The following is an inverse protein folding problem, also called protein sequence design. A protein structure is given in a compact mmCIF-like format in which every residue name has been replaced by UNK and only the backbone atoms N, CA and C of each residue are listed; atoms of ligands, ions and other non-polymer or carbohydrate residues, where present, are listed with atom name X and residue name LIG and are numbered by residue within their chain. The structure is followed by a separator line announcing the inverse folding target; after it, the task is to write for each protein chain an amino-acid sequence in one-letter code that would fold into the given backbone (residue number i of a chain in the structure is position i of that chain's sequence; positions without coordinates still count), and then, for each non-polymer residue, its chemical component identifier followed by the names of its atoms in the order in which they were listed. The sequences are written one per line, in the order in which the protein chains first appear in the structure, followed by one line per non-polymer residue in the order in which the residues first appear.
data_IF_217878149912
#
_entry.id   IF_217878149912
#
_cell.length_a   1.000
_cell.length_b   1.000
_cell.length_c   1.000
_cell.angle_alpha   90.00
_cell.angle_beta   90.00
_cell.angle_gamma   90.00
#
_symmetry.space_group_name_H-M   'P 1'
#
loop_
_entity.id
_entity.type
_entity.pdbx_description
1 polymer ?
#
# COMPACT_ATOMS: atom_id res chain seq x y z
N UNK A 1 -8.52 9.33 2.44
CA UNK A 1 -7.64 8.47 3.38
C UNK A 1 -6.61 9.36 4.32
N UNK A 2 -7.57 9.76 5.48
CA UNK A 2 -6.66 10.21 6.94
C UNK A 2 -5.36 10.09 7.03
N UNK A 3 -4.97 8.35 7.11
CA UNK A 3 -4.09 7.47 7.42
C UNK A 3 -2.75 8.06 6.82
N UNK A 4 -2.65 8.69 5.53
CA UNK A 4 -1.83 9.22 4.34
C UNK A 4 -0.95 10.48 5.19
N UNK A 5 -1.78 11.55 5.54
CA UNK A 5 -0.92 12.88 5.81
C UNK A 5 -0.29 12.21 7.51
N UNK A 6 -0.67 11.42 8.73
CA UNK A 6 -0.35 11.04 9.52
C UNK A 6 0.51 10.33 9.63
N UNK A 7 0.61 9.34 8.83
CA UNK A 7 2.14 8.76 8.39
C UNK A 7 3.19 9.90 8.07
N UNK A 8 2.90 10.59 7.19
CA UNK A 8 3.76 11.60 6.81
C UNK A 8 4.29 12.85 7.35
N UNK A 9 3.49 12.97 8.37
CA UNK A 9 3.40 13.95 9.40
C UNK A 9 4.64 13.16 10.34
N UNK A 10 4.18 11.94 10.66
CA UNK A 10 5.43 11.37 11.58
C UNK A 10 6.92 10.94 10.78
N UNK A 11 6.52 10.63 9.96
CA UNK A 11 7.94 10.65 9.16
C UNK A 11 9.10 11.42 9.04
N UNK A 12 8.28 12.62 8.89
CA UNK A 12 9.02 14.07 8.75
C UNK A 12 9.13 14.33 10.25
N UNK A 13 8.28 14.20 11.04
CA UNK A 13 8.32 14.75 12.67
C UNK A 13 9.42 13.57 13.02
N UNK A 14 9.93 11.99 12.93
CA UNK A 14 10.77 11.89 13.17
C UNK A 14 12.80 11.52 12.59
N UNK A 15 11.56 12.14 11.40
CA UNK A 15 13.46 12.40 10.65
C UNK A 15 14.25 14.01 11.41
N UNK A 16 13.51 14.61 11.44
CA UNK A 16 13.55 15.81 12.13
C UNK A 16 14.28 15.34 13.49
N UNK A 17 13.63 15.07 14.13
CA UNK A 17 13.70 14.82 15.45
C UNK A 17 15.10 13.61 15.30
N UNK A 18 15.26 12.63 14.83
CA UNK A 18 16.41 11.84 14.52
C UNK A 18 17.76 12.27 14.06
N UNK A 19 17.41 13.15 13.32
CA UNK A 19 18.61 14.28 12.86
C UNK A 19 19.20 14.99 13.75
N UNK A 20 17.97 15.44 14.95
CA UNK A 20 19.13 16.47 16.16
C UNK A 20 20.04 16.02 17.27
N UNK A 21 19.35 14.41 17.27
CA UNK A 21 20.19 13.97 18.30
C UNK A 21 21.29 12.79 18.38
N UNK A 22 20.94 11.74 16.94
CA UNK A 22 21.92 10.55 16.44
C UNK A 22 22.62 11.04 15.54
N UNK A 23 23.78 9.83 15.04
CA UNK A 23 24.50 9.71 14.18
C UNK A 23 23.79 9.31 12.98
N UNK A 24 24.55 9.93 11.50
CA UNK A 24 23.87 9.78 10.07
C UNK A 24 23.11 8.55 9.66
N UNK A 25 23.62 7.98 10.35
CA UNK A 25 22.98 6.56 10.09
C UNK A 25 21.92 5.95 10.52
N UNK A 26 21.48 5.98 11.77
CA UNK A 26 20.29 5.88 12.62
C UNK A 26 19.44 7.11 12.04
N UNK A 27 19.78 7.81 12.26
CA UNK A 27 18.84 9.07 11.83
C UNK A 27 17.80 9.28 10.14
N UNK A 28 18.14 7.74 9.58
CA UNK A 28 17.55 7.80 8.50
C UNK A 28 16.63 5.82 8.61
N UNK A 29 16.76 5.50 9.44
CA UNK A 29 16.02 4.19 9.90
C UNK A 29 15.09 4.07 10.76
N UNK A 30 14.88 4.81 11.37
CA UNK A 30 13.81 5.09 11.89
C UNK A 30 12.33 6.12 11.10
N UNK A 31 12.78 6.94 10.82
CA UNK A 31 11.32 7.76 9.66
C UNK A 31 11.45 6.64 8.67
N UNK A 32 12.52 5.31 8.09
CA UNK A 32 12.12 4.63 7.10
C UNK A 32 11.17 3.60 7.38
N UNK A 33 11.46 3.01 8.78
CA UNK A 33 10.49 2.21 9.53
C UNK A 33 8.85 3.18 9.27
N UNK A 34 9.06 4.07 10.09
CA UNK A 34 7.90 4.61 9.71
C UNK A 34 6.79 4.74 8.64
N UNK A 35 7.74 4.84 7.50
CA UNK A 35 6.94 4.93 5.84
C UNK A 35 7.06 3.47 5.69
N UNK A 36 7.98 2.47 6.17
CA UNK A 36 7.19 1.27 5.96
C UNK A 36 5.88 0.45 6.72
N UNK A 37 5.32 1.08 7.90
CA UNK A 37 4.71 0.50 8.77
C UNK A 37 3.13 1.63 8.24
N UNK A 38 3.59 2.61 7.76
CA UNK A 38 2.66 3.40 7.14
C UNK A 38 2.45 2.82 6.11
N UNK A 39 3.01 2.39 5.13
CA UNK A 39 2.47 1.87 3.68
C UNK A 39 1.63 0.42 4.22
N UNK A 40 2.33 -0.65 5.09
CA UNK A 40 1.19 -1.82 5.27
C UNK A 40 0.56 -1.42 5.97
N UNK A 41 0.22 -0.67 6.51
CA UNK A 41 -1.41 0.22 7.22
C UNK A 41 -2.06 0.68 6.40
N UNK A 42 -1.90 1.38 4.98
CA UNK A 42 -2.44 1.78 3.82
C UNK A 42 -2.73 0.81 2.96
N UNK A 43 -1.96 -0.45 2.72
CA UNK A 43 -1.90 -1.45 1.52
C UNK A 43 -2.64 -2.46 2.55
N UNK A 44 -2.98 -2.90 3.74
CA UNK A 44 -3.61 -3.30 4.47
C UNK A 44 -5.09 -2.91 4.34
N UNK A 45 -5.06 -1.54 4.77
CA UNK A 45 -6.30 -0.89 4.59
C UNK A 45 -7.21 -0.54 3.40
N UNK A 46 -6.59 -0.52 2.34
CA UNK A 46 -6.96 -0.94 0.68
C UNK A 46 -7.45 -2.51 0.84
N UNK A 47 -6.48 -3.36 0.93
CA UNK A 47 -7.05 -4.98 0.36
C UNK A 47 -8.09 -5.18 1.36
N UNK A 48 -8.67 -4.60 2.38
CA UNK A 48 -9.64 -5.28 2.90
C UNK A 48 -11.03 -4.37 2.36
N UNK A 49 -10.98 -2.82 2.70
CA UNK A 49 -11.61 -2.37 1.89
C UNK A 49 -12.39 -3.06 0.40
N UNK A 50 -11.35 -3.47 -0.36
CA UNK A 50 -11.78 -3.58 -1.64
C UNK A 50 -12.31 -4.84 -1.59
N UNK A 51 -11.96 -6.33 -0.59
CA UNK A 51 -12.89 -7.40 -0.37
C UNK A 51 -14.41 -6.85 0.39
N UNK A 52 -14.03 -6.45 1.28
CA UNK A 52 -15.69 -5.87 1.67
C UNK A 52 -16.37 -5.33 0.75
N UNK A 53 -15.85 -4.62 -0.46
CA UNK A 53 -16.62 -3.99 -1.36
C UNK A 53 -17.38 -4.96 -2.23
N UNK A 54 -16.22 -6.15 -2.39
CA UNK A 54 -16.72 -7.46 -3.44
C UNK A 54 -17.83 -8.36 -2.82
N UNK A 55 -17.51 -8.46 -1.47
CA UNK A 55 -18.59 -9.33 -0.35
C UNK A 55 -19.86 -8.65 -0.69
N UNK A 56 -20.35 -7.12 -0.65
CA UNK A 56 -21.20 -6.80 -0.79
C UNK A 56 -21.62 -6.38 -2.34
N UNK A 57 -21.01 -6.39 -3.30
CA UNK A 57 -21.56 -6.78 -4.92
C UNK A 57 -22.02 -8.06 -4.87
N UNK A 58 -21.70 -9.23 -4.38
CA UNK A 58 -21.93 -10.25 -4.62
C UNK A 58 -22.93 -10.35 -3.64
N UNK A 59 -23.46 -10.31 -2.74
CA UNK A 59 -24.44 -10.74 -1.43
C UNK A 59 -25.57 -9.70 -1.53
N UNK A 60 -25.37 -8.30 -1.69
CA UNK A 60 -26.41 -7.15 -1.75
C UNK A 60 -26.39 -6.54 -3.01
N UNK A 61 -27.42 -6.50 -4.02
CA UNK A 61 -27.43 -6.29 -5.19
C UNK A 61 -27.22 -4.73 -5.32
N UNK A 62 -26.28 -4.15 -4.93
CA UNK A 62 -26.21 -3.06 -5.12
C UNK A 62 -26.24 -2.03 -6.51
N UNK A 63 -27.70 -1.72 -6.69
CA UNK A 63 -27.48 -0.66 -7.72
C UNK A 63 -26.21 0.29 -8.31
N UNK A 64 -26.24 1.12 -6.69
CA UNK A 64 -25.17 2.31 -7.23
C UNK A 64 -23.59 1.99 -7.12
N UNK A 65 -23.42 0.36 -6.25
CA UNK A 65 -21.72 0.18 -6.55
C UNK A 65 -21.98 -0.47 -8.12
N UNK A 66 -22.22 -0.84 -8.98
CA UNK A 66 -22.14 -1.34 -10.76
C UNK A 66 -22.44 0.06 -11.14
N UNK A 67 -22.80 1.23 -10.89
CA UNK A 67 -22.82 2.68 -11.52
C UNK A 67 -21.35 3.05 -11.15
N UNK A 68 -21.23 2.80 -9.69
CA UNK A 68 -19.58 3.33 -9.21
C UNK A 68 -18.37 2.79 -10.64
N UNK A 69 -18.39 1.39 -10.73
CA UNK A 69 -17.76 0.67 -11.41
C UNK A 69 -17.91 1.09 -12.80
N UNK A 70 -18.76 0.94 -13.33
CA UNK A 70 -19.21 0.83 -14.74
C UNK A 70 -18.90 3.09 -14.87
N UNK A 71 -19.10 4.09 -14.24
CA UNK A 71 -18.44 4.83 -14.07
C UNK A 71 -16.57 4.81 -14.18
N UNK A 72 -15.80 4.26 -13.55
CA UNK A 72 -14.68 4.35 -13.34
C UNK A 72 -13.90 3.13 -14.37
N UNK A 73 -15.08 2.27 -14.95
CA UNK A 73 -14.25 1.80 -16.05
C UNK A 73 -14.08 2.94 -17.73
N UNK A 74 -15.54 3.73 -17.73
CA UNK A 74 -15.64 4.65 -18.59
C UNK A 74 -14.26 5.84 -18.22
N UNK A 75 -14.45 5.98 -17.37
CA UNK A 75 -13.57 7.64 -17.05
C UNK A 75 -11.92 7.08 -15.87
N UNK A 76 -11.05 6.04 -16.31
CA UNK A 76 -10.21 5.65 -15.70
C UNK A 76 -9.51 7.34 -14.77
N UNK A 77 -9.44 7.72 -13.37
CA UNK A 77 -8.66 8.31 -13.02
C UNK A 77 -7.78 8.71 -13.23
N UNK A 78 -6.83 9.94 -13.58
CA UNK A 78 -5.29 10.44 -13.73
C UNK A 78 -4.22 10.36 -12.30
N UNK A 79 -5.54 10.29 -11.12
CA UNK A 79 -5.11 10.29 -9.99
C UNK A 79 -3.75 9.62 -9.41
N UNK A 80 -3.10 9.46 -8.52
CA UNK A 80 -2.37 8.64 -7.73
C UNK A 80 -2.32 7.28 -7.33
N UNK A 81 -1.55 6.35 -7.88
CA UNK A 81 -2.15 5.27 -7.63
C UNK A 81 -2.87 5.30 -5.90
N UNK A 82 -3.98 3.83 -5.48
CA UNK A 82 -4.63 3.48 -4.95
C UNK A 82 -3.85 3.60 -3.34
N UNK A 83 -2.44 3.19 -3.82
CA UNK A 83 -1.63 3.05 -2.58
C UNK A 83 -0.80 3.75 -2.58
N UNK A 84 -0.94 4.94 -3.53
CA UNK A 84 0.02 5.99 -3.18
C UNK A 84 1.38 5.69 -3.16
N UNK A 85 1.75 4.71 -4.01
CA UNK A 85 3.63 3.91 -4.40
C UNK A 85 4.51 5.13 -4.46
N UNK A 86 3.55 5.81 -5.64
CA UNK A 86 5.11 7.12 -5.90
C UNK A 86 4.99 8.17 -4.93
N UNK A 87 4.39 7.76 -4.00
CA UNK A 87 4.82 9.09 -2.80
C UNK A 87 5.29 8.40 -1.80
N UNK A 88 5.37 7.07 -1.52
CA UNK A 88 6.02 6.30 -1.13
C UNK A 88 7.64 6.40 -1.54
N UNK A 89 7.58 5.95 -2.47
CA UNK A 89 9.13 5.85 -3.43
C UNK A 89 9.45 6.54 -3.37
N UNK A 90 8.86 8.40 -3.50
CA UNK A 90 9.81 9.44 -3.15
C UNK A 90 9.88 9.62 -1.83
N UNK A 91 9.04 9.58 -0.68
CA UNK A 91 9.80 9.57 0.49
C UNK A 91 10.88 8.98 0.78
N UNK A 92 10.77 7.89 0.29
CA UNK A 92 11.95 7.07 1.11
C UNK A 92 13.14 6.98 0.06
N UNK A 93 12.94 7.82 -1.09
CA UNK A 93 14.11 8.35 -1.83
C UNK A 93 14.48 9.74 -0.99
N UNK A 94 13.62 10.63 -0.63
CA UNK A 94 14.37 11.66 0.36
C UNK A 94 15.15 11.49 1.66
N UNK A 95 14.04 10.22 2.08
CA UNK A 95 14.73 9.92 3.52
C UNK A 95 16.19 9.44 3.10
N UNK A 96 16.77 8.24 2.19
CA UNK A 96 17.82 8.00 1.84
C UNK A 96 18.76 9.12 1.56
N UNK A 97 18.36 10.52 1.04
CA UNK A 97 19.86 11.67 1.35
C UNK A 97 20.79 11.89 2.06
N UNK A 98 19.85 12.31 3.49
CA UNK A 98 21.02 12.05 4.24
C UNK A 98 22.50 11.34 4.31
N UNK A 99 21.93 9.82 3.92
CA UNK A 99 22.92 9.15 4.20
C UNK A 99 23.65 8.80 2.78
N UNK A 100 23.06 9.07 1.70
CA UNK A 100 24.21 9.36 0.64
C UNK A 100 24.62 10.80 0.45
N UNK A 101 24.61 11.53 1.27
CA UNK A 101 25.62 13.00 0.91
C UNK A 101 26.26 13.03 2.23
N UNK A 102 26.32 12.27 3.65
CA UNK A 102 26.85 12.49 4.38
C UNK A 102 27.81 11.15 5.52
N UNK A 103 27.13 9.92 4.92
CA UNK A 103 27.33 8.58 5.17
C UNK A 103 28.60 8.20 4.78
N UNK A 104 29.24 7.16 5.71
CA UNK A 104 29.93 6.22 5.48
C UNK A 104 29.97 4.59 4.88
N UNK A 105 30.64 4.42 4.24
CA UNK A 105 30.36 3.33 2.88
C UNK A 105 29.53 2.68 2.90
N UNK A 106 30.08 1.73 4.14
CA UNK A 106 29.22 0.35 5.08
C UNK A 106 27.64 1.05 4.83
N UNK A 107 27.37 1.84 5.90
CA UNK A 107 26.35 2.50 6.06
C UNK A 107 25.39 2.79 4.58
N UNK A 108 25.96 3.70 4.05
CA UNK A 108 25.34 3.74 2.51
C UNK A 108 25.24 2.61 1.92
N UNK A 109 25.74 1.30 1.89
CA UNK A 109 25.41 0.40 1.37
C UNK A 109 24.48 -0.62 1.86
N UNK A 110 24.47 -0.71 3.34
CA UNK A 110 23.10 -0.86 4.04
C UNK A 110 22.23 -0.53 3.85
N UNK A 111 21.92 0.58 4.20
CA UNK A 111 20.50 1.61 3.75
C UNK A 111 20.35 1.46 2.46
N UNK A 112 20.73 1.82 0.98
CA UNK A 112 20.56 1.13 0.38
C UNK A 112 20.11 0.06 0.27
N UNK A 113 20.30 -0.74 0.02
CA UNK A 113 19.63 -2.72 0.47
C UNK A 113 18.20 -2.03 1.07
N UNK A 114 18.33 -2.07 2.46
CA UNK A 114 16.93 -1.20 3.43
C UNK A 114 15.78 -0.71 2.55
N UNK A 115 16.26 0.15 1.49
CA UNK A 115 15.39 1.27 0.65
C UNK A 115 14.97 0.57 -0.70
N UNK A 116 15.76 -0.55 -0.84
CA UNK A 116 15.34 -1.19 -2.48
C UNK A 116 14.65 -2.37 -1.92
N UNK A 117 14.49 -3.07 -0.61
CA UNK A 117 13.86 -3.81 -0.04
C UNK A 117 12.16 -3.25 0.45
N UNK A 118 12.04 -2.02 0.71
CA UNK A 118 11.39 -0.78 1.10
C UNK A 118 10.03 -1.22 -0.34
N UNK A 119 11.37 -0.58 -1.50
CA UNK A 119 10.53 0.04 -2.97
C UNK A 119 10.08 -1.37 -3.65
N UNK A 120 10.92 -2.41 -3.64
CA UNK A 120 10.76 -3.57 -4.31
C UNK A 120 9.21 -4.58 -3.31
N UNK A 121 8.81 -4.28 -1.73
CA UNK A 121 7.88 -4.71 -1.20
C UNK A 121 6.21 -3.70 -1.74
N UNK A 122 6.93 -2.50 -2.29
CA UNK A 122 5.51 -1.52 -2.79
C UNK A 122 5.09 -2.07 -4.16
N UNK A 123 6.50 -2.80 -5.12
CA UNK A 123 6.01 -3.07 -6.52
C UNK A 123 5.52 -4.34 -5.86
N UNK A 124 5.57 -5.44 -4.97
CA UNK A 124 5.03 -6.48 -4.94
C UNK A 124 3.35 -6.37 -4.32
N UNK A 125 3.02 -5.05 -3.58
CA UNK A 125 2.03 -4.64 -3.25
C UNK A 125 1.19 -4.40 -3.91
N UNK A 126 1.90 -3.68 -5.07
CA UNK A 126 0.45 -2.92 -6.18
C UNK A 126 0.63 -4.35 -7.14
N UNK A 127 0.86 -5.10 -7.30
CA UNK A 127 1.18 -6.53 -7.87
C UNK A 127 0.08 -7.31 -7.50
N UNK A 128 -0.19 -7.45 -6.02
CA UNK A 128 -0.92 -8.39 -5.74
C UNK A 128 -2.56 -7.32 -5.22
N UNK A 129 -2.36 -6.69 -4.99
CA UNK A 129 -3.83 -5.81 -5.16
C UNK A 129 -3.94 -5.61 -6.35
N UNK A 130 -3.96 -5.81 -7.35
CA UNK A 130 -4.07 -6.14 -9.22
C UNK A 130 -4.85 -7.05 -8.93
N UNK A 131 -4.18 -8.56 -8.79
CA UNK A 131 -4.86 -9.57 -8.86
C UNK A 131 -5.75 -10.02 -7.90
N UNK A 132 -5.75 -9.34 -7.14
CA UNK A 132 -6.83 -9.88 -5.46
C UNK A 132 -8.27 -9.80 -5.66
N UNK A 133 -8.29 -8.05 -6.51
CA UNK A 133 -9.80 -7.87 -7.06
C UNK A 133 -10.18 -9.31 -7.90
N UNK A 134 -9.79 -9.79 -9.01
CA UNK A 134 -11.08 -10.58 -9.45
C UNK A 134 -10.82 -12.20 -8.76
N UNK A 135 -10.02 -12.46 -7.98
CA UNK A 135 -9.74 -13.85 -7.18
C UNK A 135 -10.81 -13.43 -6.09
N UNK A 136 -10.91 -12.55 -5.45
CA UNK A 136 -11.74 -12.17 -4.46
C UNK A 136 -13.25 -12.87 -4.93
N UNK A 137 -13.47 -11.56 -6.03
CA UNK A 137 -15.02 -11.50 -6.50
C UNK A 137 -15.34 -13.38 -7.25
N UNK A 138 -14.58 -14.20 -7.70
CA UNK A 138 -14.70 -15.22 -7.79
C UNK A 138 -14.91 -16.41 -6.82
N UNK A 139 -13.89 -16.00 -5.80
CA UNK A 139 -14.45 -16.88 -4.75
C UNK A 139 -15.87 -16.46 -3.78
N UNK A 140 -16.08 -15.10 -3.65
CA UNK A 140 -17.49 -14.71 -3.61
C UNK A 140 -18.76 -15.53 -4.31
N UNK A 141 -18.30 -15.24 -5.56
CA UNK A 141 -19.79 -15.76 -6.66
C UNK A 141 -19.86 -17.32 -6.35
N UNK A 142 -18.83 -18.29 -6.37
CA UNK A 142 -18.28 -19.27 -5.75
C UNK A 142 -19.27 -19.79 -4.57
N UNK A 143 -19.43 -19.10 -3.56
CA UNK A 143 -19.73 -18.79 -2.14
C UNK A 143 -21.68 -18.84 -2.08
N UNK A 144 -21.70 -17.43 -3.01
CA UNK A 144 -23.24 -17.46 -3.65
C UNK A 144 -24.13 -18.19 -4.18
N UNK A 145 -23.06 -18.87 -5.47
CA UNK A 145 -23.86 -19.92 -6.26
C UNK A 145 -24.32 -21.11 -4.91
N UNK A 146 -25.57 -21.57 -4.74
CA UNK A 146 -25.63 -22.68 -4.20
C UNK A 146 -25.35 -23.89 -5.33
N UNK A 147 -24.29 -25.11 -4.50
CA UNK A 147 -23.74 -26.34 -5.15
C UNK A 147 -25.04 -27.14 -5.85
N UNK A 148 -24.42 -27.04 -6.77
CA UNK A 148 -25.08 -27.60 -7.91
C UNK A 148 -25.75 -28.95 -7.40
N UNK A 149 -27.26 -29.24 -7.15
CA UNK A 149 -28.34 -29.93 -6.73
C UNK A 149 -27.62 -31.31 -7.26
N UNK A 150 -26.75 -32.22 -6.25
CA UNK A 150 -26.49 -33.55 -6.54
C UNK A 150 -27.64 -34.17 -7.40
N UNK A 151 -27.76 -34.59 -8.71
CA UNK A 151 -28.44 -34.97 -8.74
C UNK A 151 -29.32 -36.57 -8.73
N UNK A 152 -28.76 -36.89 -7.23
CA UNK A 152 -29.47 -38.48 -7.18
C UNK A 152 -29.62 -38.41 -5.62
N UNK A 153 -31.10 -38.16 -5.01
CA UNK A 153 -31.99 -38.28 -3.48
C UNK A 153 -33.26 -38.33 -3.76
#
# INVERSE_FOLDING_TARGET
MVLLPIVFIGWAGTAIATAAVITVAVSTLVPLLVLVAGFEAVFALHVNVERVGRYLQVFHQDQWERAAMSFGQRFPGTGPDALFSRVFVLAASVNFLPAALGGEVWDIVVLAVLHLLFVNRIRVARAFAARQRAADLERFTALHEPPAASPLG
#
